data_IF_350140567157
#
_entry.id   IF_350140567157
#
_cell.length_a   1.000
_cell.length_b   1.000
_cell.length_c   1.000
_cell.angle_alpha   90.00
_cell.angle_beta   90.00
_cell.angle_gamma   90.00
#
_symmetry.space_group_name_H-M   'P 1'
#
loop_
_entity.id
_entity.type
_entity.pdbx_description
1 polymer ?
#
# COMPACT_ATOMS: atom_id res chain seq x y z
N UNK A 1 66.16 9.56 -11.64
CA UNK A 1 66.44 9.38 -10.59
C UNK A 1 65.16 9.04 -10.02
N UNK A 2 65.33 7.45 -9.66
CA UNK A 2 64.17 6.66 -9.50
C UNK A 2 64.60 6.72 -7.98
N UNK A 3 63.11 6.61 -7.25
CA UNK A 3 63.02 6.41 -5.85
C UNK A 3 61.06 5.37 -5.72
N UNK A 4 61.84 3.83 -5.89
CA UNK A 4 60.56 3.50 -5.23
C UNK A 4 60.40 3.00 -3.77
N UNK A 5 59.46 3.42 -3.20
CA UNK A 5 58.75 3.52 -1.48
C UNK A 5 57.95 1.79 -1.72
N UNK A 6 58.48 0.93 -0.99
CA UNK A 6 58.02 -0.10 -0.77
C UNK A 6 56.17 -0.48 0.70
N UNK A 7 55.57 -0.80 0.39
CA UNK A 7 54.69 -1.03 1.56
C UNK A 7 55.15 -2.37 1.95
N UNK A 8 55.03 -2.26 3.09
CA UNK A 8 54.84 -3.95 4.11
C UNK A 8 54.08 -4.52 4.03
N UNK A 9 52.84 -5.92 3.58
CA UNK A 9 52.09 -6.44 4.38
C UNK A 9 52.21 -7.09 5.36
N UNK A 10 51.32 -6.82 6.12
CA UNK A 10 51.05 -7.75 7.18
C UNK A 10 49.63 -8.74 7.42
N UNK A 11 50.09 -10.01 7.39
CA UNK A 11 49.80 -11.32 7.50
C UNK A 11 48.81 -11.31 9.22
N UNK A 12 47.25 -11.35 9.23
CA UNK A 12 47.11 -11.54 10.19
C UNK A 12 46.58 -12.87 10.09
N UNK A 13 46.96 -14.17 10.94
CA UNK A 13 46.51 -15.67 11.17
C UNK A 13 44.96 -15.46 11.88
N UNK A 14 44.36 -16.02 11.47
CA UNK A 14 43.06 -16.49 11.98
C UNK A 14 43.42 -17.79 12.63
N UNK A 15 43.10 -17.39 14.00
CA UNK A 15 42.63 -18.62 15.31
C UNK A 15 41.35 -19.10 15.07
N UNK A 16 41.18 -20.45 14.69
CA UNK A 16 39.80 -20.97 15.00
C UNK A 16 39.73 -21.98 16.42
N UNK A 17 38.83 -21.73 17.21
CA UNK A 17 38.35 -22.94 18.06
C UNK A 17 36.99 -23.38 18.03
N UNK A 18 37.14 -24.27 17.80
CA UNK A 18 35.98 -25.19 18.28
C UNK A 18 35.96 -25.75 19.30
N UNK A 19 34.82 -25.78 20.00
CA UNK A 19 33.97 -26.24 21.00
C UNK A 19 32.79 -27.13 20.83
N UNK A 20 32.86 -28.42 21.33
CA UNK A 20 31.63 -29.02 21.05
C UNK A 20 31.36 -29.44 22.28
N UNK A 21 30.04 -29.40 22.64
CA UNK A 21 29.87 -30.20 23.89
C UNK A 21 28.50 -31.08 23.70
N UNK A 22 28.53 -32.12 23.72
CA UNK A 22 26.89 -32.67 24.15
C UNK A 22 26.64 -32.75 24.90
N UNK A 23 24.81 -32.47 25.30
CA UNK A 23 24.72 -33.47 26.56
C UNK A 23 23.05 -33.75 26.39
N UNK A 24 22.87 -34.71 26.41
CA UNK A 24 21.53 -35.85 26.95
C UNK A 24 20.69 -34.97 28.06
N UNK A 25 18.94 -34.99 27.37
CA UNK A 25 18.08 -34.99 28.76
C UNK A 25 16.91 -35.00 27.80
N UNK A 26 16.06 -36.29 28.26
CA UNK A 26 14.53 -36.88 27.98
C UNK A 26 13.94 -36.54 29.14
N UNK A 27 12.53 -36.48 28.93
CA UNK A 27 11.39 -35.89 28.95
C UNK A 27 10.35 -36.50 30.47
N UNK A 28 10.19 -35.03 30.91
CA UNK A 28 9.04 -35.34 32.45
C UNK A 28 7.73 -35.39 31.71
N UNK A 29 6.72 -35.99 32.20
CA UNK A 29 5.24 -36.76 32.05
C UNK A 29 4.34 -35.41 32.55
N UNK A 30 3.01 -35.65 32.02
CA UNK A 30 1.87 -34.91 32.27
C UNK A 30 1.33 -34.90 33.90
N UNK A 31 0.58 -34.11 34.71
CA UNK A 31 -0.65 -34.61 35.62
C UNK A 31 -1.82 -33.62 35.10
N UNK A 32 -2.48 -34.21 35.19
CA UNK A 32 -4.17 -33.76 34.97
C UNK A 32 -4.45 -33.65 36.34
N UNK A 33 -5.01 -32.45 36.84
CA UNK A 33 -6.11 -32.54 38.08
C UNK A 33 -7.26 -31.85 37.50
N UNK A 34 -8.70 -32.52 37.69
CA UNK A 34 -9.84 -31.78 37.58
C UNK A 34 -10.02 -31.76 38.82
N UNK A 35 -10.78 -30.30 38.98
CA UNK A 35 -11.99 -30.40 40.00
C UNK A 35 -13.56 -29.75 39.95
N UNK A 36 -14.49 -30.10 39.97
CA UNK A 36 -15.52 -29.77 39.52
C UNK A 36 -15.90 -28.39 41.21
N UNK A 37 -16.91 -28.19 40.95
CA UNK A 37 -17.65 -26.85 41.60
C UNK A 37 -18.54 -26.63 41.35
N UNK A 38 -19.96 -27.06 41.59
CA UNK A 38 -21.18 -25.95 41.21
C UNK A 38 -21.39 -24.94 42.80
N UNK A 39 -22.01 -24.07 41.83
CA UNK A 39 -22.57 -22.75 42.86
C UNK A 39 -23.35 -22.11 41.73
N UNK A 40 -24.75 -22.53 42.19
CA UNK A 40 -25.69 -21.63 41.75
C UNK A 40 -26.22 -20.42 42.54
N UNK A 41 -26.56 -19.06 41.50
CA UNK A 41 -26.66 -17.68 42.14
C UNK A 41 -27.39 -16.96 41.00
N UNK A 42 -28.44 -16.89 40.81
CA UNK A 42 -29.51 -15.92 40.46
C UNK A 42 -28.95 -14.63 40.37
N UNK A 43 -28.61 -13.66 39.50
CA UNK A 43 -29.09 -12.03 40.03
C UNK A 43 -28.53 -11.66 38.11
N UNK A 44 -30.24 -11.05 38.11
CA UNK A 44 -30.45 -10.04 37.17
C UNK A 44 -29.47 -9.08 36.13
N UNK A 45 -30.22 -9.13 34.88
CA UNK A 45 -30.19 -8.17 33.57
C UNK A 45 -29.49 -6.89 33.93
N UNK A 46 -28.83 -6.10 33.65
CA UNK A 46 -29.22 -4.99 32.61
C UNK A 46 -27.97 -5.35 30.97
N UNK A 47 -29.65 -4.42 30.55
CA UNK A 47 -29.13 -4.58 29.18
C UNK A 47 -27.92 -3.11 28.90
N UNK A 48 -26.56 -3.42 28.56
CA UNK A 48 -25.90 -2.69 28.34
C UNK A 48 -25.56 -3.41 26.41
N UNK A 49 -26.03 -2.22 25.80
CA UNK A 49 -25.63 -2.62 24.36
C UNK A 49 -23.76 -2.41 24.23
N UNK A 50 -23.25 -3.62 23.68
CA UNK A 50 -21.81 -3.62 23.34
C UNK A 50 -21.98 -4.27 22.06
N UNK A 51 -22.18 -2.65 20.97
CA UNK A 51 -21.72 -3.31 19.92
C UNK A 51 -20.31 -3.32 19.79
N UNK A 52 -19.72 -4.68 19.40
CA UNK A 52 -18.58 -5.04 19.17
C UNK A 52 -19.12 -5.22 17.68
N UNK A 53 -18.20 -5.01 17.07
CA UNK A 53 -17.77 -4.64 15.32
C UNK A 53 -16.69 -6.52 15.64
N UNK A 54 -16.85 -6.87 16.01
CA UNK A 54 -16.28 -8.44 16.37
C UNK A 54 -15.57 -8.73 15.14
N UNK A 55 -14.75 -9.34 14.13
CA UNK A 55 -14.41 -10.10 12.87
C UNK A 55 -15.72 -10.78 12.76
N UNK A 56 -16.29 -10.25 11.60
CA UNK A 56 -17.18 -10.57 10.65
C UNK A 56 -16.70 -12.02 9.60
N UNK A 57 -17.03 -13.05 9.76
CA UNK A 57 -16.71 -14.09 8.85
C UNK A 57 -17.06 -13.93 7.34
N UNK A 58 -16.10 -14.04 6.62
CA UNK A 58 -15.88 -13.95 5.16
C UNK A 58 -16.88 -14.30 4.75
N UNK A 59 -17.94 -14.06 4.24
CA UNK A 59 -18.72 -14.75 3.61
C UNK A 59 -18.38 -15.22 2.00
N UNK A 60 -17.52 -16.50 1.57
CA UNK A 60 -17.16 -16.93 0.71
C UNK A 60 -18.65 -17.61 -0.12
N UNK A 61 -19.29 -16.59 -0.50
CA UNK A 61 -20.54 -16.84 -1.54
C UNK A 61 -19.92 -17.75 -3.31
N UNK A 62 -19.48 -19.13 -3.08
CA UNK A 62 -19.05 -19.97 -3.91
C UNK A 62 -20.04 -19.83 -5.54
N UNK A 63 -20.91 -19.04 -4.95
CA UNK A 63 -21.78 -19.21 -5.83
C UNK A 63 -23.01 -17.60 -6.34
N UNK A 64 -21.59 -16.68 -5.79
CA UNK A 64 -22.03 -15.21 -6.40
C UNK A 64 -21.56 -15.68 -7.35
N UNK A 65 -22.27 -15.08 -8.68
CA UNK A 65 -22.01 -14.61 -9.99
C UNK A 65 -21.34 -13.03 -10.07
N UNK A 66 -20.11 -13.46 -10.72
CA UNK A 66 -19.25 -12.46 -11.26
C UNK A 66 -19.81 -11.59 -12.02
N UNK A 67 -19.92 -9.89 -11.87
CA UNK A 67 -20.81 -9.66 -13.28
C UNK A 67 -19.98 -9.20 -14.07
N UNK A 68 -18.85 -9.33 -13.86
CA UNK A 68 -17.35 -8.84 -15.05
C UNK A 68 -17.30 -9.78 -15.98
N UNK A 69 -16.77 -9.67 -16.83
CA UNK A 69 -15.72 -10.36 -17.59
C UNK A 69 -14.10 -10.34 -17.52
N UNK A 70 -13.48 -11.17 -17.66
CA UNK A 70 -12.22 -10.80 -16.88
C UNK A 70 -11.23 -11.14 -18.43
N UNK A 71 -10.26 -10.17 -18.83
CA UNK A 71 -8.99 -10.58 -19.46
C UNK A 71 -7.94 -9.97 -19.67
N UNK A 72 -6.67 -10.49 -20.16
CA UNK A 72 -5.37 -10.16 -20.36
C UNK A 72 -5.68 -8.64 -20.84
N UNK A 73 -5.16 -7.88 -20.64
CA UNK A 73 -5.07 -6.57 -21.86
C UNK A 73 -3.69 -6.52 -22.18
N UNK A 74 -2.57 -6.90 -21.42
CA UNK A 74 -1.21 -6.22 -21.47
C UNK A 74 -0.68 -7.71 -20.58
N UNK A 75 0.60 -8.24 -21.15
CA UNK A 75 1.04 -9.44 -20.49
C UNK A 75 2.53 -8.44 -20.08
N UNK A 76 3.37 -9.40 -19.25
CA UNK A 76 4.99 -9.27 -19.14
C UNK A 76 5.14 -7.91 -18.56
N UNK A 77 4.77 -7.55 -17.93
CA UNK A 77 4.63 -6.36 -17.46
C UNK A 77 6.19 -6.98 -16.06
N UNK A 78 7.03 -5.44 -15.70
CA UNK A 78 8.29 -6.23 -14.34
C UNK A 78 7.92 -5.41 -13.22
N UNK A 79 7.28 -5.90 -12.21
CA UNK A 79 6.95 -5.65 -10.79
C UNK A 79 5.82 -4.21 -11.22
N UNK A 80 5.05 -4.49 -11.46
CA UNK A 80 4.19 -3.19 -12.03
C UNK A 80 3.35 -2.29 -10.56
N UNK A 81 3.72 -1.23 -10.23
CA UNK A 81 3.00 -0.76 -9.31
C UNK A 81 1.84 0.10 -8.94
N UNK A 82 1.27 0.86 -9.98
CA UNK A 82 0.78 1.66 -10.23
C UNK A 82 0.26 1.86 -11.47
N UNK A 83 -0.73 2.19 -11.50
CA UNK A 83 -1.86 2.21 -13.32
C UNK A 83 -2.75 4.08 -13.13
N UNK A 84 -2.43 4.71 -13.99
CA UNK A 84 -2.91 6.04 -14.05
C UNK A 84 -3.48 5.96 -16.15
N UNK A 85 -4.49 6.23 -16.28
CA UNK A 85 -5.10 6.77 -16.95
C UNK A 85 -5.31 8.49 -17.85
N UNK A 86 -4.69 8.48 -18.89
CA UNK A 86 -4.84 10.19 -19.26
C UNK A 86 -5.97 10.26 -20.40
N UNK A 87 -6.46 12.11 -20.36
CA UNK A 87 -7.58 12.10 -21.11
C UNK A 87 -7.54 11.58 -22.70
N UNK A 88 -6.09 11.09 -23.36
CA UNK A 88 -5.99 10.90 -24.44
C UNK A 88 -6.06 9.64 -24.59
N UNK A 89 -6.59 8.39 -23.77
CA UNK A 89 -6.61 7.02 -23.78
C UNK A 89 -5.55 6.77 -23.85
N UNK A 90 -4.02 6.56 -23.27
CA UNK A 90 -3.24 6.09 -22.94
C UNK A 90 -3.19 5.79 -21.26
N UNK A 91 -2.11 4.86 -21.09
CA UNK A 91 -2.49 4.43 -19.57
C UNK A 91 -0.58 4.70 -19.64
N UNK A 92 -0.56 5.14 -18.49
CA UNK A 92 1.23 4.81 -17.54
C UNK A 92 0.76 3.87 -16.36
N UNK A 93 2.27 3.20 -16.89
CA UNK A 93 2.19 1.91 -15.30
C UNK A 93 3.52 2.19 -14.77
N UNK A 94 3.55 2.62 -13.65
CA UNK A 94 5.33 2.11 -12.60
C UNK A 94 5.24 0.81 -12.60
N UNK A 95 6.81 0.43 -13.27
CA UNK A 95 7.57 -0.57 -12.75
C UNK A 95 8.87 -0.47 -11.50
N UNK A 96 8.43 -1.31 -10.48
CA UNK A 96 9.23 -1.11 -9.34
C UNK A 96 10.59 -0.80 -9.66
N UNK A 97 11.26 -1.67 -10.85
CA UNK A 97 12.59 -1.63 -11.30
C UNK A 97 12.85 -0.39 -11.60
N UNK A 98 12.10 0.76 -11.87
CA UNK A 98 12.04 1.98 -11.91
C UNK A 98 12.17 2.99 -13.88
N UNK A 99 11.09 2.03 -14.11
CA UNK A 99 10.97 2.58 -15.47
C UNK A 99 8.90 2.75 -15.30
N UNK A 100 8.66 3.79 -16.51
CA UNK A 100 7.10 4.36 -16.56
C UNK A 100 7.24 3.20 -17.87
N UNK A 101 6.18 3.07 -17.84
CA UNK A 101 5.85 1.85 -19.25
C UNK A 101 4.25 3.11 -19.83
N UNK A 102 4.24 2.11 -20.80
CA UNK A 102 3.37 3.30 -21.65
C UNK A 102 2.10 2.28 -22.58
N UNK A 103 1.18 2.26 -22.27
CA UNK A 103 0.19 1.40 -22.93
C UNK A 103 -0.97 2.22 -23.87
N UNK A 104 -0.94 1.87 -24.95
CA UNK A 104 -1.82 2.79 -26.25
C UNK A 104 -2.25 1.95 -26.46
N UNK A 105 -4.05 2.24 -27.19
CA UNK A 105 -4.88 1.34 -27.92
C UNK A 105 -4.56 -0.57 -27.12
N UNK A 106 -4.38 -0.13 -26.08
CA UNK A 106 -4.52 -1.77 -25.28
C UNK A 106 -2.71 -2.70 -25.63
N UNK A 107 -2.12 -2.18 -26.07
CA UNK A 107 -0.90 -2.31 -26.79
C UNK A 107 0.46 -1.67 -25.84
N UNK A 108 1.52 -2.26 -25.14
CA UNK A 108 1.90 -2.15 -24.54
C UNK A 108 3.16 -1.35 -25.35
N UNK A 109 4.09 0.07 -25.03
CA UNK A 109 5.03 0.65 -26.11
C UNK A 109 6.40 -0.36 -25.79
N UNK A 110 7.11 -0.03 -26.56
CA UNK A 110 8.29 -0.71 -26.45
C UNK A 110 9.50 -0.21 -26.11
N UNK A 111 9.17 1.11 -26.11
CA UNK A 111 9.51 1.80 -25.45
C UNK A 111 9.47 2.71 -24.09
N UNK A 112 10.16 2.57 -22.79
CA UNK A 112 9.42 3.27 -21.46
C UNK A 112 9.48 5.01 -21.98
N UNK A 113 8.27 5.40 -21.20
CA UNK A 113 7.96 7.05 -21.40
C UNK A 113 9.22 7.71 -20.48
N UNK A 114 9.81 6.83 -19.44
CA UNK A 114 11.42 7.22 -18.37
C UNK A 114 11.57 5.90 -17.72
N UNK A 115 12.97 5.81 -17.88
CA UNK A 115 13.74 4.77 -17.31
C UNK A 115 14.99 6.03 -15.98
N UNK A 116 14.67 5.99 -14.72
CA UNK A 116 15.36 6.40 -13.72
C UNK A 116 16.64 5.33 -13.12
N UNK A 117 17.60 6.29 -13.12
CA UNK A 117 18.70 5.96 -13.07
C UNK A 117 19.49 6.95 -11.46
N UNK A 118 20.62 6.39 -11.38
CA UNK A 118 21.34 6.96 -9.81
C UNK A 118 20.58 8.44 -9.93
N UNK A 119 20.59 8.81 -8.78
CA UNK A 119 20.30 7.97 -7.06
C UNK A 119 19.26 7.07 -6.88
N UNK A 120 18.76 6.95 -7.96
CA UNK A 120 17.19 5.80 -7.68
C UNK A 120 18.18 4.37 -7.19
N UNK A 121 17.23 4.04 -6.26
CA UNK A 121 17.60 2.69 -5.66
C UNK A 121 16.32 1.74 -5.77
N UNK A 122 16.44 0.72 -6.17
CA UNK A 122 15.38 -0.45 -5.94
C UNK A 122 15.49 -1.27 -4.54
N UNK A 123 15.30 -1.33 -4.16
CA UNK A 123 16.05 -2.72 -3.18
C UNK A 123 14.04 -3.10 -2.15
N UNK A 124 14.45 -4.25 -1.71
CA UNK A 124 12.74 -4.85 -1.36
C UNK A 124 11.75 -4.92 -1.68
N UNK A 125 11.09 -3.79 -0.92
CA UNK A 125 9.56 -2.86 -1.36
C UNK A 125 9.81 -1.88 -1.89
N UNK A 126 11.13 -1.20 -1.54
CA UNK A 126 11.44 0.55 -2.46
C UNK A 126 11.60 0.04 -3.96
N UNK A 127 11.87 1.40 -4.69
CA UNK A 127 12.09 1.47 -5.91
C UNK A 127 10.66 2.19 -6.35
N UNK A 128 10.47 2.35 -7.74
CA UNK A 128 9.21 3.37 -8.75
C UNK A 128 8.05 2.83 -8.30
N UNK A 129 7.02 3.51 -7.50
CA UNK A 129 5.99 3.17 -6.78
C UNK A 129 5.18 3.87 -6.97
N UNK A 130 3.79 4.95 -6.64
CA UNK A 130 3.08 5.40 -6.50
C UNK A 130 3.67 6.35 -8.08
N UNK A 131 2.15 6.81 -9.02
CA UNK A 131 1.50 7.49 -9.87
C UNK A 131 0.67 8.25 -10.01
N UNK A 132 0.95 9.98 -10.45
CA UNK A 132 -0.64 10.34 -10.28
C UNK A 132 -0.75 11.14 -11.83
N UNK A 133 -1.35 11.25 -12.42
CA UNK A 133 -1.47 12.49 -13.30
C UNK A 133 -2.29 13.45 -12.98
N UNK A 134 -1.68 14.91 -13.11
CA UNK A 134 -1.66 16.08 -12.95
C UNK A 134 -3.22 16.03 -13.72
N UNK A 135 -4.77 16.77 -13.04
CA UNK A 135 -5.90 17.02 -13.25
C UNK A 135 -5.76 18.18 -14.66
N UNK A 136 -4.96 18.70 -15.28
CA UNK A 136 -4.51 19.40 -16.48
C UNK A 136 -3.51 18.91 -17.73
N UNK A 137 -3.40 17.41 -17.30
CA UNK A 137 -2.73 16.60 -18.11
C UNK A 137 -2.26 17.37 -19.77
N UNK A 138 -3.88 17.50 -20.03
CA UNK A 138 -3.39 17.31 -21.70
C UNK A 138 -2.89 19.12 -22.00
N UNK A 139 -3.00 19.68 -21.04
CA UNK A 139 -2.33 21.52 -21.18
C UNK A 139 -0.91 21.67 -20.85
N UNK A 140 -0.39 20.92 -19.59
CA UNK A 140 0.34 20.65 -19.06
C UNK A 140 1.55 19.46 -18.87
N UNK A 141 0.79 18.17 -19.14
CA UNK A 141 1.73 16.68 -19.71
C UNK A 141 2.36 16.55 -17.88
N UNK A 142 1.72 17.29 -16.97
CA UNK A 142 2.71 16.28 -15.68
C UNK A 142 1.88 15.56 -15.32
N UNK A 143 3.44 14.37 -14.90
CA UNK A 143 2.95 13.65 -14.22
C UNK A 143 3.72 13.77 -12.64
N UNK A 144 3.48 12.76 -11.38
CA UNK A 144 3.93 13.11 -10.13
C UNK A 144 4.12 11.21 -9.91
N UNK A 145 5.18 11.25 -9.34
CA UNK A 145 5.79 10.10 -8.90
C UNK A 145 6.78 9.97 -7.77
N UNK A 146 6.40 8.62 -6.66
CA UNK A 146 6.80 8.31 -5.40
C UNK A 146 7.92 7.32 -5.80
N UNK A 147 9.33 7.42 -5.91
CA UNK A 147 10.39 6.62 -5.52
C UNK A 147 11.41 6.64 -4.51
N UNK A 148 12.08 5.47 -4.30
CA UNK A 148 13.01 5.25 -3.55
C UNK A 148 13.94 5.71 -4.21
N UNK A 149 15.47 6.63 -3.30
CA UNK A 149 16.49 6.76 -3.70
C UNK A 149 17.75 6.93 -2.36
N UNK A 150 19.18 6.81 -3.17
CA UNK A 150 20.23 6.32 -1.77
C UNK A 150 20.37 8.24 -1.95
N UNK A 151 20.27 8.38 -0.42
CA UNK A 151 21.09 9.39 -0.32
C UNK A 151 22.60 9.28 -0.19
N UNK A 152 23.15 10.84 0.29
CA UNK A 152 24.80 10.80 -0.02
C UNK A 152 25.19 9.92 0.97
N UNK A 153 24.98 9.53 2.29
CA UNK A 153 25.56 8.48 3.19
C UNK A 153 25.14 7.07 2.51
N UNK A 154 24.48 6.78 1.70
CA UNK A 154 23.93 5.51 1.47
C UNK A 154 22.50 4.63 1.91
N UNK A 155 22.03 5.99 2.83
CA UNK A 155 21.03 5.66 3.34
C UNK A 155 19.56 5.57 2.21
N UNK A 156 18.74 4.85 2.21
CA UNK A 156 17.44 4.99 1.77
C UNK A 156 16.82 6.25 2.36
N UNK A 157 15.76 6.91 1.05
CA UNK A 157 14.75 7.76 1.17
C UNK A 157 14.00 7.82 0.44
N UNK A 158 12.85 8.36 0.46
CA UNK A 158 11.66 8.39 -0.49
C UNK A 158 11.33 9.90 -1.17
N UNK A 159 11.31 9.80 -1.72
CA UNK A 159 11.00 11.15 -2.85
C UNK A 159 9.66 11.27 -3.29
N UNK A 160 8.96 12.74 -3.62
CA UNK A 160 8.00 13.17 -5.00
C UNK A 160 8.55 13.71 -5.85
N UNK A 161 8.69 13.68 -7.22
CA UNK A 161 9.05 14.07 -8.12
C UNK A 161 7.97 14.56 -8.95
N UNK A 162 8.10 15.59 -9.65
CA UNK A 162 7.02 16.37 -11.12
C UNK A 162 7.88 15.38 -12.14
N UNK A 163 7.34 14.92 -12.87
CA UNK A 163 7.97 14.95 -14.22
C UNK A 163 7.18 15.60 -15.77
N UNK A 164 7.94 15.92 -16.63
CA UNK A 164 6.82 16.94 -17.68
C UNK A 164 7.04 15.60 -18.58
N UNK A 165 6.17 15.10 -19.61
CA UNK A 165 5.72 14.86 -20.55
C UNK A 165 5.79 15.73 -21.74
N UNK A 166 6.34 15.28 -22.71
CA UNK A 166 6.94 16.07 -23.83
C UNK A 166 6.84 14.92 -25.07
N UNK A 167 6.37 14.57 -26.45
CA UNK A 167 7.05 14.23 -27.33
C UNK A 167 7.40 12.50 -27.16
N UNK A 168 6.86 11.90 -26.14
CA UNK A 168 6.58 10.57 -25.78
C UNK A 168 7.59 10.36 -24.82
N UNK A 169 7.88 10.95 -24.34
CA UNK A 169 9.25 11.21 -23.37
C UNK A 169 8.71 11.85 -22.20
N UNK A 170 9.26 11.41 -20.99
CA UNK A 170 9.39 12.29 -19.68
C UNK A 170 10.57 12.55 -19.47
N UNK A 171 10.78 14.04 -18.30
CA UNK A 171 11.95 14.09 -17.81
C UNK A 171 12.00 14.67 -16.60
N UNK A 172 12.50 14.84 -15.26
CA UNK A 172 12.49 15.10 -13.82
C UNK A 172 11.80 16.91 -14.21
N UNK A 173 10.90 17.26 -13.65
CA UNK A 173 10.98 18.56 -13.69
C UNK A 173 11.33 19.19 -12.38
N UNK A 174 10.87 18.58 -11.37
CA UNK A 174 11.10 19.37 -9.81
C UNK A 174 10.40 18.11 -9.06
N UNK A 175 11.51 18.34 -8.04
CA UNK A 175 11.29 17.72 -6.91
C UNK A 175 10.19 18.55 -5.66
N UNK A 176 9.83 17.64 -5.17
CA UNK A 176 8.54 18.15 -4.69
C UNK A 176 8.37 18.06 -3.41
N UNK A 177 8.64 17.03 -2.95
CA UNK A 177 9.28 16.32 -1.14
C UNK A 177 10.24 15.27 -1.49
N UNK A 178 11.15 16.02 -0.71
CA UNK A 178 12.52 14.68 -0.45
C UNK A 178 12.02 14.34 1.26
N UNK A 179 13.39 13.53 1.45
CA UNK A 179 13.75 13.33 2.88
C UNK A 179 12.58 12.69 3.23
N UNK A 180 11.85 12.22 2.84
CA UNK A 180 10.84 10.57 3.34
C UNK A 180 11.52 9.60 4.12
N UNK A 181 11.15 9.22 5.24
CA UNK A 181 11.97 8.13 5.81
C UNK A 181 11.65 6.80 4.59
N UNK A 182 12.83 6.17 4.41
CA UNK A 182 12.65 5.21 3.27
C UNK A 182 13.50 3.71 4.16
N UNK A 183 13.18 2.87 3.54
CA UNK A 183 14.04 1.42 4.10
C UNK A 183 13.90 0.03 3.25
N UNK A 184 14.38 -0.92 3.12
CA UNK A 184 14.56 -2.09 2.57
C UNK A 184 12.35 -2.75 2.28
N UNK A 185 11.89 -2.14 3.59
CA UNK A 185 10.39 -2.42 3.83
C UNK A 185 9.63 -1.19 4.04
N UNK A 186 8.33 -1.25 4.07
CA UNK A 186 7.07 -0.35 4.56
C UNK A 186 7.98 1.00 4.15
N UNK A 187 7.61 1.07 2.62
CA UNK A 187 7.89 2.46 1.90
C UNK A 187 6.64 3.47 1.74
N UNK A 188 5.40 3.42 1.89
CA UNK A 188 4.26 3.36 1.64
C UNK A 188 4.09 3.88 0.49
N UNK A 189 4.13 4.85 -0.51
CA UNK A 189 4.48 5.16 -1.62
C UNK A 189 3.06 5.30 -2.57
N UNK A 190 1.79 5.29 -2.18
CA UNK A 190 0.75 5.85 -2.89
C UNK A 190 0.70 7.12 -3.09
N UNK A 191 0.47 7.64 -4.02
CA UNK A 191 0.51 9.08 -4.19
C UNK A 191 -1.03 9.27 -5.15
N UNK A 192 -2.12 10.22 -4.83
CA UNK A 192 -3.32 10.17 -5.54
C UNK A 192 -3.43 11.65 -5.00
N UNK A 193 -4.20 12.49 -6.23
CA UNK A 193 -4.84 13.87 -5.81
C UNK A 193 -6.20 13.53 -5.68
N UNK A 194 -6.78 14.82 -4.80
CA UNK A 194 -7.91 14.46 -3.91
C UNK A 194 -8.63 15.80 -4.47
N UNK A 195 -10.14 15.62 -4.61
CA UNK A 195 -10.80 16.21 -5.03
C UNK A 195 -10.50 17.75 -4.97
N UNK A 196 -9.50 18.32 -3.74
CA UNK A 196 -8.97 19.57 -3.26
C UNK A 196 -8.48 20.24 -4.38
N UNK A 197 -7.73 19.05 -5.49
CA UNK A 197 -6.78 19.34 -6.13
C UNK A 197 -5.23 19.49 -5.04
N UNK A 198 -5.12 18.78 -4.18
CA UNK A 198 -3.61 18.53 -3.11
C UNK A 198 -3.30 16.89 -3.92
N UNK A 199 -2.13 16.72 -3.50
CA UNK A 199 -1.34 15.38 -3.54
C UNK A 199 -1.25 15.22 -2.51
N UNK A 200 -1.96 13.80 -2.38
CA UNK A 200 -1.71 12.70 -0.59
C UNK A 200 -0.99 11.86 -1.35
N UNK A 201 0.28 11.50 -0.42
CA UNK A 201 1.14 11.03 -0.06
C UNK A 201 1.51 9.55 1.01
N UNK A 202 1.12 8.58 1.22
CA UNK A 202 1.01 7.48 2.04
C UNK A 202 2.45 7.11 2.08
N UNK A 203 3.64 7.07 3.53
CA UNK A 203 4.61 6.67 4.01
C UNK A 203 4.46 5.65 4.92
N UNK A 204 5.56 4.94 4.38
CA UNK A 204 5.62 3.95 5.78
C UNK A 204 7.00 4.19 7.23
N UNK A 205 6.61 3.41 8.13
CA UNK A 205 7.50 3.90 9.21
C UNK A 205 9.18 3.10 8.93
N UNK A 206 8.87 2.36 7.75
CA UNK A 206 10.74 1.48 7.69
C UNK A 206 11.32 0.91 8.50
N UNK A 207 10.04 0.27 9.73
CA UNK A 207 10.51 -0.92 10.51
C UNK A 207 10.91 -0.20 11.37
N UNK A 208 10.97 0.85 11.71
CA UNK A 208 10.80 2.30 12.85
C UNK A 208 9.74 2.56 13.26
N UNK A 209 8.89 1.75 14.33
CA UNK A 209 7.50 2.34 14.80
C UNK A 209 7.58 3.64 15.13
N UNK A 210 8.46 4.00 16.09
CA UNK A 210 8.70 5.34 16.60
C UNK A 210 8.04 6.23 15.73
N UNK A 211 8.63 6.35 14.49
CA UNK A 211 8.42 7.07 13.21
C UNK A 211 7.17 7.59 13.25
N UNK A 212 5.82 6.50 13.32
CA UNK A 212 4.57 6.63 13.04
C UNK A 212 4.09 7.98 14.08
N UNK A 213 4.43 7.87 15.70
CA UNK A 213 3.76 8.33 16.36
C UNK A 213 4.33 10.01 17.10
N UNK A 214 5.34 10.10 15.94
CA UNK A 214 6.21 11.59 16.04
C UNK A 214 6.12 12.38 15.03
N UNK A 215 5.66 13.40 15.37
CA UNK A 215 5.04 14.64 14.43
C UNK A 215 5.53 14.97 13.71
N UNK A 216 7.37 15.44 14.11
CA UNK A 216 8.13 16.02 12.83
C UNK A 216 8.81 14.63 12.15
N UNK A 217 8.73 13.34 12.23
CA UNK A 217 8.69 12.20 11.14
C UNK A 217 7.60 12.05 9.89
N UNK A 218 8.16 12.20 8.37
CA UNK A 218 7.20 11.82 7.38
C UNK A 218 6.90 10.48 7.23
N UNK A 219 7.43 9.25 8.03
CA UNK A 219 7.60 8.31 8.35
C UNK A 219 6.26 8.13 9.15
N UNK A 220 5.28 6.77 8.92
CA UNK A 220 4.26 5.98 9.03
C UNK A 220 2.72 7.46 9.15
N UNK A 221 3.01 8.04 8.08
CA UNK A 221 2.13 9.26 7.66
C UNK A 221 1.44 9.15 6.69
N UNK A 222 0.03 9.95 6.35
CA UNK A 222 -0.61 10.58 5.09
C UNK A 222 -0.15 11.64 4.85
N UNK A 223 0.54 12.07 3.98
CA UNK A 223 0.75 13.57 3.99
C UNK A 223 -0.13 14.18 2.76
N UNK A 224 -0.02 15.46 2.79
CA UNK A 224 -0.52 16.16 2.01
C UNK A 224 -0.02 17.46 1.72
N UNK A 225 0.26 17.66 0.19
CA UNK A 225 0.90 19.41 -0.17
C UNK A 225 0.15 19.50 -1.39
N UNK A 226 0.76 20.68 -2.05
CA UNK A 226 0.37 21.46 -3.22
C UNK A 226 1.03 20.41 -4.34
N UNK A 227 0.24 20.85 -5.77
CA UNK A 227 1.01 20.31 -6.90
C UNK A 227 2.42 20.96 -7.28
N UNK A 228 2.79 22.17 -6.90
CA UNK A 228 3.86 22.77 -6.60
C UNK A 228 4.88 22.42 -5.39
N UNK A 229 4.60 21.48 -4.61
CA UNK A 229 5.27 21.38 -3.33
C UNK A 229 5.49 22.51 -2.12
N UNK A 230 3.86 23.21 -2.41
CA UNK A 230 3.76 24.54 -1.07
C UNK A 230 3.27 22.83 -0.15
N UNK A 231 2.86 23.72 1.19
CA UNK A 231 2.28 23.32 2.25
C UNK A 231 0.85 23.78 2.47
N UNK A 232 0.25 22.97 2.33
CA UNK A 232 -1.51 23.80 2.41
C UNK A 232 -1.65 24.27 4.04
N UNK A 233 -1.72 25.38 3.68
CA UNK A 233 -2.38 26.52 5.47
C UNK A 233 -3.48 25.78 6.13
N UNK A 234 -4.02 25.25 5.54
CA UNK A 234 -5.34 24.10 6.34
C UNK A 234 -4.67 22.89 6.77
N UNK A 235 -3.15 22.48 6.24
CA UNK A 235 -3.10 21.33 7.23
C UNK A 235 -3.35 20.99 8.80
N UNK A 236 -3.09 19.84 9.26
CA UNK A 236 -3.69 20.23 10.84
C UNK A 236 -2.68 20.18 11.75
N UNK A 237 -1.06 20.58 11.44
CA UNK A 237 0.07 20.61 11.50
C UNK A 237 0.72 21.82 10.95
N UNK A 238 0.96 23.07 11.62
CA UNK A 238 1.85 24.09 10.91
C UNK A 238 2.98 24.10 10.10
N UNK A 239 2.80 24.23 8.99
CA UNK A 239 4.12 24.19 7.84
C UNK A 239 4.66 22.47 7.85
N UNK A 240 3.36 21.51 8.23
CA UNK A 240 4.56 20.36 7.85
C UNK A 240 3.07 19.70 6.83
N UNK A 241 4.05 18.90 5.74
CA UNK A 241 3.07 18.10 5.35
C UNK A 241 2.08 16.86 5.76
N UNK A 242 2.04 16.62 6.83
CA UNK A 242 1.36 15.82 7.41
C UNK A 242 -0.05 15.98 7.75
N UNK A 243 -0.88 15.13 7.00
CA UNK A 243 -2.07 15.06 7.03
C UNK A 243 -2.92 14.38 8.21
N UNK A 244 -2.20 12.97 8.76
CA UNK A 244 -2.52 11.92 9.65
C UNK A 244 -1.44 11.25 9.91
N UNK A 245 -1.80 10.48 10.87
CA UNK A 245 -0.36 10.16 11.63
C UNK A 245 -0.65 9.18 12.10
N UNK A 246 -0.04 7.80 12.54
CA UNK A 246 -0.18 6.50 13.81
C UNK A 246 -0.35 5.29 12.37
N UNK A 247 0.33 5.72 11.28
CA UNK A 247 0.02 4.27 10.29
C UNK A 247 1.40 3.72 10.20
N UNK A 248 1.89 2.45 10.07
CA UNK A 248 2.37 1.34 9.59
C UNK A 248 2.66 1.48 8.06
N UNK A 249 2.52 1.38 7.00
CA UNK A 249 2.35 1.36 5.87
C UNK A 249 1.39 0.93 5.19
N UNK A 250 0.60 1.96 5.47
CA UNK A 250 -0.63 2.48 4.02
C UNK A 250 0.12 2.56 2.49
N UNK A 251 -1.11 1.68 1.79
CA UNK A 251 -0.42 1.59 0.34
C UNK A 251 -1.51 1.47 -0.74
N UNK A 252 -2.65 2.30 -0.41
CA UNK A 252 -4.14 2.26 -0.90
C UNK A 252 -4.40 3.36 -0.56
N UNK A 253 -5.31 4.44 -1.32
CA UNK A 253 -6.03 5.68 -1.08
C UNK A 253 -6.95 5.81 -1.92
N UNK A 254 -8.36 5.97 -1.72
CA UNK A 254 -9.67 6.19 -2.30
C UNK A 254 -10.69 7.08 -1.70
N UNK A 255 -11.08 7.87 -2.96
CA UNK A 255 -12.47 9.14 -2.25
C UNK A 255 -13.87 8.50 -2.70
N UNK A 256 -14.53 8.59 -1.77
CA UNK A 256 -15.77 8.70 -2.31
C UNK A 256 -16.05 9.68 -2.83
N UNK A 257 -16.49 10.21 -3.98
CA UNK A 257 -17.19 11.11 -4.83
C UNK A 257 -18.26 11.82 -3.78
N UNK A 258 -19.18 11.07 -3.69
CA UNK A 258 -20.33 11.98 -3.14
C UNK A 258 -20.42 12.39 -1.62
N UNK A 259 -19.36 11.97 -0.83
CA UNK A 259 -19.29 12.57 0.76
C UNK A 259 -17.75 12.72 0.65
N UNK A 260 -17.20 12.85 0.09
CA UNK A 260 -15.79 13.34 0.02
C UNK A 260 -14.92 12.62 0.99
N UNK A 261 -15.38 11.60 1.16
CA UNK A 261 -14.33 10.60 2.52
C UNK A 261 -13.18 10.17 1.73
N UNK A 262 -11.91 10.35 2.49
CA UNK A 262 -10.73 9.37 2.06
C UNK A 262 -10.63 8.08 2.68
N UNK A 263 -10.72 7.37 2.10
CA UNK A 263 -10.24 5.99 2.42
C UNK A 263 -8.76 5.48 2.53
N UNK A 264 -8.33 4.58 3.32
CA UNK A 264 -6.72 3.62 3.29
C UNK A 264 -6.83 2.82 3.40
N UNK A 265 -5.72 2.05 2.59
CA UNK A 265 -5.87 0.16 2.67
C UNK A 265 -4.35 0.60 3.86
N UNK A 266 -3.67 -0.67 4.35
CA UNK A 266 -3.15 -0.45 5.46
C UNK A 266 -2.66 -1.97 5.60
N UNK A 267 -1.07 -2.32 5.74
CA UNK A 267 -0.19 -3.32 6.09
C UNK A 267 -0.30 -3.82 7.50
N UNK A 268 -1.37 -4.61 8.20
CA UNK A 268 -0.85 -4.80 9.56
C UNK A 268 0.49 -5.45 10.09
N UNK A 269 0.91 -5.72 11.44
CA UNK A 269 1.70 -6.19 11.80
C UNK A 269 2.64 -7.88 10.61
N UNK A 270 1.12 -8.80 11.34
CA UNK A 270 1.36 -9.81 10.92
C UNK A 270 0.21 -10.05 10.11
N UNK A 271 -1.05 -9.60 10.48
CA UNK A 271 -2.65 -10.01 10.47
C UNK A 271 -3.01 -8.57 10.94
N UNK A 272 -4.73 -8.10 11.36
CA UNK A 272 -5.09 -7.11 11.64
C UNK A 272 -4.79 -5.81 10.44
N UNK A 273 -4.49 -6.63 9.38
CA UNK A 273 -4.72 -5.73 7.84
C UNK A 273 -5.82 -4.32 7.55
N UNK A 274 -5.71 -3.48 7.90
CA UNK A 274 -6.57 -2.67 7.98
C UNK A 274 -7.13 -2.00 6.49
N UNK A 275 -8.68 -1.29 6.62
CA UNK A 275 -9.24 -0.07 5.39
C UNK A 275 -9.80 0.47 6.75
N UNK A 276 -9.08 1.93 6.61
CA UNK A 276 -9.29 2.96 7.26
C UNK A 276 -9.94 3.87 6.62
N UNK A 277 -11.03 5.36 7.66
CA UNK A 277 -11.04 6.41 6.61
C UNK A 277 -10.77 7.46 7.70
N UNK A 278 -9.89 8.25 6.60
CA UNK A 278 -9.19 9.12 6.83
C UNK A 278 -9.46 10.66 7.23
N UNK A 279 -8.96 11.36 8.33
CA UNK A 279 -9.14 12.52 8.76
C UNK A 279 -8.20 13.45 9.02
N UNK A 280 -8.62 14.56 9.16
CA UNK A 280 -6.87 15.61 9.13
C UNK A 280 -7.20 15.38 10.81
N UNK A 281 -5.78 15.32 10.64
CA UNK A 281 -5.33 15.43 12.10
C UNK A 281 -5.44 14.66 12.80
N UNK A 282 -6.28 13.87 12.84
CA UNK A 282 -6.16 12.18 13.37
C UNK A 282 -4.84 11.05 13.73
N UNK A 283 -4.96 10.05 14.30
CA UNK A 283 -3.98 9.36 14.37
C UNK A 283 -4.63 7.70 15.18
N UNK A 284 -4.02 7.18 13.97
CA UNK A 284 -4.46 5.89 13.81
C UNK A 284 -4.04 4.68 14.47
N UNK A 285 -2.87 5.12 15.42
CA UNK A 285 -2.21 4.42 16.74
C UNK A 285 -1.56 3.28 16.78
N UNK A 286 -1.01 2.94 15.15
CA UNK A 286 0.23 2.51 15.13
C UNK A 286 1.52 2.97 15.99
N UNK A 287 2.47 2.17 16.56
CA UNK A 287 2.13 1.17 16.84
C UNK A 287 1.95 0.47 18.64
N UNK A 288 0.81 1.96 19.06
CA UNK A 288 0.25 1.73 20.09
C UNK A 288 -0.81 0.99 20.36
N UNK A 289 -1.18 0.11 19.16
CA UNK A 289 -2.79 -0.39 19.22
C UNK A 289 -2.77 -0.57 17.64
N UNK A 290 -3.67 -2.10 17.58
CA UNK A 290 -4.13 -2.92 16.21
C UNK A 290 -5.24 -3.22 16.21
N UNK A 291 -6.25 -3.17 15.08
CA UNK A 291 -7.60 -3.76 14.98
C UNK A 291 -8.93 -2.82 15.99
N UNK A 292 -9.33 -3.42 16.26
CA UNK A 292 -10.60 -3.07 17.28
C UNK A 292 -10.08 -1.92 18.58
N UNK A 293 -8.84 -2.35 18.59
CA UNK A 293 -8.29 -1.41 20.53
C UNK A 293 -8.08 0.17 19.64
N UNK A 294 -9.11 1.30 20.11
CA UNK A 294 -8.66 2.58 19.84
C UNK A 294 -8.48 3.48 21.72
N UNK A 295 -7.77 2.30 22.43
CA UNK A 295 -7.49 3.11 23.86
C UNK A 295 -8.63 3.92 24.32
N UNK A 296 -10.29 3.75 24.25
CA UNK A 296 -11.10 4.34 24.57
C UNK A 296 -11.41 5.71 23.91
N UNK A 297 -11.06 5.63 22.50
CA UNK A 297 -11.24 6.65 21.73
C UNK A 297 -9.94 7.44 21.61
N UNK A 298 -8.90 7.35 22.43
CA UNK A 298 -7.51 8.31 22.06
C UNK A 298 -6.88 7.87 20.58
N UNK A 299 -7.10 6.76 19.75
CA UNK A 299 -6.63 6.57 18.44
C UNK A 299 -7.99 6.37 17.46
N UNK A 300 -7.82 6.22 16.10
CA UNK A 300 -9.10 6.23 14.92
C UNK A 300 -8.88 4.67 14.94
N UNK A 301 -9.99 3.66 15.74
CA UNK A 301 -10.16 2.26 14.97
C UNK A 301 -10.79 2.54 12.97
N UNK A 302 -9.93 1.10 12.71
CA UNK A 302 -10.62 1.29 11.41
C UNK A 302 -11.63 1.19 11.26
N UNK A 303 -12.08 1.12 10.27
CA UNK A 303 -13.57 0.53 9.62
C UNK A 303 -13.71 -0.66 9.49
N UNK A 304 -12.90 -1.36 9.27
CA UNK A 304 -12.91 -3.05 8.55
C UNK A 304 -11.27 -3.50 8.98
N UNK A 305 -10.79 -4.77 9.46
CA UNK A 305 -9.78 -5.18 9.45
C UNK A 305 -9.74 -6.96 9.43
N UNK A 306 -8.30 -7.62 8.90
CA UNK A 306 -8.46 -8.76 8.56
C UNK A 306 -8.63 -9.78 9.75
N UNK A 307 -8.95 -9.45 11.05
CA UNK A 307 -8.41 -10.41 12.38
C UNK A 307 -7.46 -11.40 12.15
N UNK A 308 -7.31 -12.34 12.37
CA UNK A 308 -6.04 -12.97 12.55
C UNK A 308 -6.21 -13.69 11.41
N UNK A 309 -6.50 -13.09 10.00
CA UNK A 309 -6.03 -13.61 8.45
C UNK A 309 -5.14 -12.36 8.22
N UNK A 310 -4.57 -12.54 6.72
CA UNK A 310 -3.86 -12.15 5.56
C UNK A 310 -4.49 -11.29 4.90
N UNK A 311 -4.58 -10.45 4.74
CA UNK A 311 -4.72 -9.32 3.55
C UNK A 311 -3.24 -9.18 2.52
N UNK A 312 -2.64 -8.31 3.37
CA UNK A 312 -1.49 -7.32 2.97
C UNK A 312 -2.09 -6.27 1.45
N UNK A 313 -3.19 -5.64 1.55
CA UNK A 313 -3.79 -4.80 0.93
C UNK A 313 -2.99 -3.74 0.24
N UNK A 314 -3.09 -3.30 -0.75
CA UNK A 314 -2.53 -2.68 -1.37
C UNK A 314 -3.20 -1.17 -2.26
N UNK A 315 -3.84 -1.12 -3.39
CA UNK A 315 -4.11 -0.38 -3.99
C UNK A 315 -5.88 -0.57 -3.64
N UNK A 316 -6.20 0.78 -3.45
CA UNK A 316 -8.07 0.80 -3.27
C UNK A 316 -8.51 1.54 -4.48
N UNK A 317 -10.09 1.35 -4.89
CA UNK A 317 -10.38 2.39 -5.71
C UNK A 317 -11.83 2.11 -5.17
N UNK A 318 -12.50 3.32 -4.94
CA UNK A 318 -13.87 3.77 -5.20
C UNK A 318 -14.78 2.97 -6.42
N UNK A 319 -15.36 2.58 -6.71
CA UNK A 319 -16.33 2.62 -7.94
C UNK A 319 -17.40 3.40 -8.02
N UNK A 320 -17.25 4.21 -9.24
CA UNK A 320 -18.30 5.11 -9.38
C UNK A 320 -19.37 4.46 -10.18
N UNK A 321 -19.17 3.53 -11.31
CA UNK A 321 -19.85 3.36 -12.15
C UNK A 321 -19.97 1.40 -12.59
N UNK A 322 -20.92 0.91 -13.40
CA UNK A 322 -20.64 -0.08 -13.73
C UNK A 322 -21.54 -1.02 -12.28
N UNK A 323 -21.24 -2.63 -12.07
CA UNK A 323 -22.39 -3.46 -11.29
C UNK A 323 -22.12 -3.42 -10.06
N UNK A 324 -20.71 -2.39 -9.81
CA UNK A 324 -20.24 -2.73 -8.25
C UNK A 324 -20.04 -1.78 -7.88
N UNK A 325 -21.14 -0.57 -8.62
CA UNK A 325 -20.94 1.28 -8.13
C UNK A 325 -21.09 1.23 -6.47
N UNK A 326 -20.68 1.98 -5.93
CA UNK A 326 -20.80 2.65 -4.43
C UNK A 326 -19.86 1.51 -3.77
N UNK A 327 -18.92 1.00 -4.02
CA UNK A 327 -18.11 -0.13 -3.39
C UNK A 327 -16.95 0.27 -3.03
N UNK A 328 -15.72 0.20 -2.62
CA UNK A 328 -14.74 0.07 -2.38
C UNK A 328 -13.89 -1.47 -2.76
N UNK A 329 -12.99 -1.06 -3.90
CA UNK A 329 -12.45 -2.42 -3.87
C UNK A 329 -10.90 -2.52 -3.88
N UNK A 330 -10.20 -3.63 -2.78
CA UNK A 330 -9.16 -3.55 -2.44
C UNK A 330 -8.23 -4.95 -3.21
N UNK A 331 -7.01 -4.53 -3.53
CA UNK A 331 -6.25 -5.29 -3.84
C UNK A 331 -5.21 -5.92 -3.31
N UNK A 332 -5.38 -7.31 -2.77
CA UNK A 332 -4.14 -8.09 -2.09
C UNK A 332 -3.37 -8.56 -2.60
N UNK A 333 -2.10 -8.81 -2.25
CA UNK A 333 -0.80 -9.22 -2.23
C UNK A 333 -0.98 -10.57 -1.68
N UNK A 334 -0.73 -10.86 -0.33
CA UNK A 334 -0.56 -11.67 0.30
C UNK A 334 -1.94 -12.93 0.21
N UNK A 335 -3.35 -12.03 0.23
CA UNK A 335 -4.44 -12.75 0.51
C UNK A 335 -4.92 -13.14 -1.02
N UNK A 336 -4.14 -12.93 -2.03
CA UNK A 336 -4.52 -13.22 -3.47
C UNK A 336 -5.55 -13.25 -3.86
N UNK A 337 -6.07 -12.07 -3.59
CA UNK A 337 -7.96 -11.36 -3.76
C UNK A 337 -8.19 -10.46 -4.28
N UNK A 338 -9.21 -9.55 -4.48
CA UNK A 338 -9.68 -8.67 -4.34
C UNK A 338 -11.06 -8.33 -3.24
N UNK A 339 -10.86 -7.54 -2.73
CA UNK A 339 -11.91 -7.36 -1.37
C UNK A 339 -13.06 -6.49 -1.90
N UNK A 340 -14.26 -6.58 -1.94
CA UNK A 340 -15.53 -6.06 -2.46
C UNK A 340 -15.53 -5.81 -0.99
N UNK A 341 -15.66 -4.09 -0.74
CA UNK A 341 -15.90 -3.93 0.25
C UNK A 341 -17.54 -2.60 0.72
N UNK A 342 -18.58 -3.54 0.83
CA UNK A 342 -19.80 -2.33 0.47
C UNK A 342 -20.05 -1.40 1.82
N UNK A 343 -20.04 -0.38 1.85
CA UNK A 343 -20.71 1.20 2.55
C UNK A 343 -21.62 1.48 3.44
N UNK A 344 -21.91 1.40 4.13
CA UNK A 344 -23.05 2.13 4.93
C UNK A 344 -23.48 3.70 4.01
N UNK A 345 -24.64 4.00 3.48
CA UNK A 345 -25.20 4.96 3.12
C UNK A 345 -24.48 6.46 3.30
N UNK A 346 -24.19 6.66 4.50
CA UNK A 346 -23.29 7.62 4.94
C UNK A 346 -21.81 7.58 4.67
N UNK A 347 -21.40 5.81 4.41
CA UNK A 347 -19.88 5.70 3.75
C UNK A 347 -19.53 6.03 5.67
N UNK A 348 -19.75 5.64 6.56
CA UNK A 348 -18.94 5.45 8.04
C UNK A 348 -18.71 4.55 8.45
N UNK A 349 -19.54 3.41 7.95
CA UNK A 349 -19.60 2.16 8.51
C UNK A 349 -19.24 0.62 7.47
N UNK A 350 -18.42 -0.42 7.41
CA UNK A 350 -18.38 -1.40 6.95
C UNK A 350 -19.70 -1.99 7.09
N UNK A 351 -20.60 -2.26 5.66
CA UNK A 351 -21.59 -3.38 6.00
C UNK A 351 -21.50 -4.87 5.41
N UNK A 352 -20.39 -4.96 4.29
CA UNK A 352 -20.27 -6.13 4.08
C UNK A 352 -19.00 -5.89 3.36
N UNK A 353 -18.34 -7.25 3.85
CA UNK A 353 -16.75 -7.66 3.05
C UNK A 353 -16.81 -8.99 2.08
N UNK A 354 -16.68 -8.57 0.96
CA UNK A 354 -16.79 -10.01 0.08
C UNK A 354 -15.62 -10.53 -0.37
N UNK A 355 -14.90 -11.62 -0.62
CA UNK A 355 -13.85 -12.21 -1.33
C UNK A 355 -14.23 -12.40 -2.74
N UNK A 356 -13.79 -11.90 -3.72
CA UNK A 356 -13.28 -11.53 -5.42
C UNK A 356 -12.39 -12.13 -5.83
N UNK A 357 -12.42 -13.17 -6.90
CA UNK A 357 -11.29 -13.77 -7.82
C UNK A 357 -10.19 -13.93 -6.78
N UNK A 358 -10.65 -14.99 -6.12
CA UNK A 358 -9.55 -15.67 -4.86
C UNK A 358 -8.47 -16.73 -5.26
N UNK A 359 -7.08 -16.64 -5.47
CA UNK A 359 -6.51 -17.43 -6.05
C UNK A 359 -5.78 -17.33 -7.47
N UNK A 360 -7.00 -16.78 -8.01
CA UNK A 360 -7.00 -16.61 -9.98
C UNK A 360 -5.74 -16.22 -10.20
N UNK A 361 -5.62 -15.16 -9.77
CA UNK A 361 -4.17 -14.42 -9.87
C UNK A 361 -2.97 -14.00 -9.62
N UNK A 362 -3.08 -14.74 -8.84
CA UNK A 362 -2.43 -15.17 -7.57
C UNK A 362 -1.75 -13.28 -6.62
N UNK A 363 -0.98 -12.32 -6.25
CA UNK A 363 -0.97 -11.74 -5.75
C UNK A 363 -1.32 -10.48 -6.33
N UNK A 364 -2.07 -9.88 -6.13
CA UNK A 364 -2.74 -8.19 -6.75
C UNK A 364 -2.42 -7.02 -6.09
N UNK A 365 -1.75 -6.37 -6.90
CA UNK A 365 -1.19 -5.07 -6.88
C UNK A 365 -1.58 -3.59 -6.40
N UNK A 366 -2.67 -3.89 -7.98
CA UNK A 366 -4.07 -2.62 -7.68
C UNK A 366 -5.10 -2.72 -8.36
N UNK A 367 -5.96 -1.74 -8.30
CA UNK A 367 -7.37 -2.08 -8.56
C UNK A 367 -7.73 -0.25 -9.04
N UNK A 368 -7.67 -0.07 -10.22
CA UNK A 368 -8.35 1.45 -10.85
C UNK A 368 -9.58 1.20 -11.75
N UNK A 369 -10.47 2.23 -10.92
CA UNK A 369 -11.48 2.32 -12.67
C UNK A 369 -11.07 2.72 -13.36
N UNK A 370 -11.95 2.50 -14.40
CA UNK A 370 -11.84 3.16 -15.98
C UNK A 370 -13.26 3.18 -16.29
N UNK A 371 -13.25 4.16 -17.45
CA UNK A 371 -14.05 4.45 -18.24
C UNK A 371 -15.31 3.55 -18.88
N UNK A 372 -16.59 3.84 -18.70
CA UNK A 372 -17.42 2.32 -18.53
C UNK A 372 -18.02 1.26 -18.02
N UNK A 373 -17.21 1.74 -17.02
CA UNK A 373 -17.51 0.65 -15.74
C UNK A 373 -16.47 -0.56 -15.60
N UNK A 374 -15.55 0.01 -16.35
CA UNK A 374 -14.42 -0.97 -16.65
C UNK A 374 -13.35 -0.52 -15.53
N UNK A 375 -12.98 -2.27 -14.92
CA UNK A 375 -11.62 -2.23 -13.93
C UNK A 375 -10.48 -2.85 -14.58
N UNK A 376 -8.98 -1.83 -13.98
CA UNK A 376 -7.94 -2.44 -14.31
C UNK A 376 -7.36 -2.73 -13.21
N UNK A 377 -6.78 -4.14 -13.06
CA UNK A 377 -6.08 -4.85 -11.91
C UNK A 377 -4.70 -5.04 -12.99
N UNK A 378 -3.58 -4.72 -11.83
CA UNK A 378 -2.32 -5.20 -11.96
C UNK A 378 -1.85 -6.46 -11.05
N UNK A 379 -1.84 -7.65 -11.64
CA UNK A 379 -1.08 -8.25 -10.80
C UNK A 379 0.45 -8.10 -10.25
N UNK A 380 1.63 -9.01 -9.20
CA UNK A 380 2.42 -8.69 -8.54
C UNK A 380 3.11 -9.83 -8.70
N UNK A 381 3.42 -10.87 -9.34
CA UNK A 381 3.78 -12.24 -9.19
C UNK A 381 5.22 -12.32 -8.71
N UNK A 382 5.71 -11.29 -9.77
CA UNK A 382 7.00 -11.30 -9.76
C UNK A 382 8.24 -10.54 -8.88
N UNK A 383 7.39 -9.69 -7.91
CA UNK A 383 7.85 -9.13 -6.55
C UNK A 383 8.88 -9.47 -5.79
N UNK A 384 9.41 -10.98 -5.71
CA UNK A 384 10.33 -11.96 -4.92
C UNK A 384 9.49 -12.64 -4.20
N UNK A 385 8.24 -12.46 -3.75
CA UNK A 385 7.30 -13.51 -2.94
C UNK A 385 5.87 -13.97 -3.53
N UNK A 386 5.98 -13.88 -4.93
CA UNK A 386 4.74 -14.46 -5.37
C UNK A 386 5.30 -16.11 -6.16
N UNK A 387 4.31 -16.49 -6.48
CA UNK A 387 4.68 -17.09 -7.65
C UNK A 387 4.35 -17.00 -9.00
N UNK A 388 5.43 -16.49 -9.74
CA UNK A 388 5.44 -16.27 -11.21
C UNK A 388 4.60 -17.21 -12.08
N UNK A 389 3.74 -17.02 -12.78
CA UNK A 389 3.11 -17.71 -14.17
C UNK A 389 3.81 -17.18 -15.37
N UNK A 390 3.65 -18.00 -16.47
CA UNK A 390 3.75 -17.69 -18.01
C UNK A 390 2.97 -15.97 -17.83
N UNK A 391 3.81 -15.34 -18.87
CA UNK A 391 2.67 -13.78 -18.62
C UNK A 391 3.05 -12.92 -18.11
N UNK A 392 3.51 -13.62 -16.55
CA UNK A 392 3.25 -12.17 -15.17
C UNK A 392 3.98 -11.48 -15.69
N UNK A 393 4.31 -9.79 -15.12
CA UNK A 393 2.83 -9.73 -14.46
C UNK A 393 2.24 -9.03 -15.48
N UNK A 394 0.77 -9.15 -15.19
CA UNK A 394 -0.49 -8.46 -15.68
C UNK A 394 -0.98 -7.55 -15.94
N UNK A 395 -1.65 -6.85 -16.40
CA UNK A 395 -2.78 -5.46 -16.05
C UNK A 395 -3.68 -6.47 -17.23
N UNK A 396 -4.99 -6.74 -16.16
CA UNK A 396 -5.92 -7.05 -16.24
C UNK A 396 -7.56 -6.43 -16.39
N UNK A 397 -8.40 -6.13 -17.32
CA UNK A 397 -9.27 -5.56 -17.96
C UNK A 397 -10.53 -6.58 -16.99
N UNK A 398 -11.51 -5.76 -16.55
CA UNK A 398 -12.74 -6.37 -16.28
C UNK A 398 -13.49 -5.56 -16.78
N UNK A 399 -14.28 -5.81 -18.09
CA UNK A 399 -15.56 -5.84 -18.47
C UNK A 399 -17.15 -6.04 -17.95
N UNK A 400 -17.93 -4.96 -17.86
CA UNK A 400 -19.20 -5.38 -17.03
C UNK A 400 -19.96 -6.23 -18.28
N UNK A 401 -20.39 -7.28 -17.52
CA UNK A 401 -21.67 -8.06 -18.64
C UNK A 401 -22.84 -8.11 -18.77
N UNK A 402 -23.10 -7.66 -19.86
CA UNK A 402 -24.70 -7.28 -20.66
C UNK A 402 -25.94 -7.34 -19.28
#
# INVERSE_FOLDING_TARGET
MNNRLSVPLYASLLSMALLTACASGEPATESQQTSQGQGTGQGQTAEGGNNSAGGREEETDENAVIPYEASVLVDGLNVPWELVSVPDGRMFVTERPGTIRVIGNGELASEPLIEFSAPFNEEGEGGLLGLAADPDFDNNGYLYAYHSYLEGGGDIANRVLRLKVRDGKATIDKELLSDIPGGVNHNGGRIKIGPDNLLYITTGERYEPELAQNEDSLGGKILRIGLDGSIPEDNPWPNSPVYSMGHRNAQGLAWNPDNGYLYATEHGQRNFDEMNRIEAGENYGWPEVEGDDDKNGTYQAPLAHSGDETWAPSGVAFIEEGPWAGSLLAANLRGEQLLKITLSEDGTQVTQVETIFKDEWGRIRNVTSGEDGKLYVLTNNRDGRGSPRDGDDQLIVLTPKP
#
